data_IF_415686584333
#
_entry.id   IF_415686584333
#
_cell.length_a   1.000
_cell.length_b   1.000
_cell.length_c   1.000
_cell.angle_alpha   90.00
_cell.angle_beta   90.00
_cell.angle_gamma   90.00
#
_symmetry.space_group_name_H-M   'P 1'
#
loop_
_entity.id
_entity.type
_entity.pdbx_description
1 polymer ?
#
# COMPACT_ATOMS: atom_id res chain seq x y z
N UNK A 1 -10.50 12.42 -10.99
CA UNK A 1 -9.05 13.03 -10.54
C UNK A 1 -8.31 11.86 -10.50
N UNK A 2 -7.72 10.92 -11.09
CA UNK A 2 -7.00 9.66 -10.99
C UNK A 2 -5.40 9.95 -10.58
N UNK A 3 -4.76 9.48 -9.58
CA UNK A 3 -3.68 9.25 -9.00
C UNK A 3 -2.90 9.07 -9.92
N UNK A 4 -1.25 9.76 -10.43
CA UNK A 4 -0.95 9.48 -10.90
C UNK A 4 0.34 8.14 -10.45
N UNK A 5 0.36 8.05 -11.73
CA UNK A 5 1.63 6.20 -11.43
C UNK A 5 2.93 6.88 -10.52
N UNK A 6 3.16 6.23 -9.45
CA UNK A 6 4.51 6.34 -8.46
C UNK A 6 5.46 6.28 -9.34
N UNK A 7 5.99 7.71 -9.86
CA UNK A 7 7.16 7.90 -10.09
C UNK A 7 8.83 7.08 -9.26
N UNK A 8 9.01 6.05 -9.88
CA UNK A 8 9.95 5.45 -9.12
C UNK A 8 10.99 6.53 -9.21
N UNK A 9 11.48 7.84 -9.29
CA UNK A 9 12.56 8.44 -9.35
C UNK A 9 13.09 8.49 -7.79
N UNK A 10 14.14 7.91 -7.68
CA UNK A 10 15.18 7.43 -6.41
C UNK A 10 15.37 7.51 -4.80
N UNK A 11 13.87 6.15 -4.81
CA UNK A 11 13.85 5.38 -3.43
C UNK A 11 15.60 5.44 -3.70
N UNK A 12 16.46 6.04 -3.50
CA UNK A 12 17.57 5.42 -2.64
C UNK A 12 17.25 4.67 -1.30
N UNK A 13 16.55 3.06 -1.22
CA UNK A 13 16.89 2.53 -0.60
C UNK A 13 17.41 2.84 0.77
N UNK A 14 17.10 3.91 1.75
CA UNK A 14 18.45 4.41 2.78
C UNK A 14 18.85 2.90 3.53
N UNK A 15 19.91 3.02 3.27
CA UNK A 15 20.74 1.51 3.33
C UNK A 15 20.90 1.52 4.90
N UNK A 16 19.56 0.49 5.56
CA UNK A 16 19.29 0.26 6.45
C UNK A 16 18.55 -1.26 6.00
N UNK A 17 19.22 -1.89 6.50
CA UNK A 17 18.93 -3.56 6.50
C UNK A 17 18.03 -4.00 7.98
N UNK A 18 16.73 -4.67 7.53
CA UNK A 18 15.89 -5.16 8.94
C UNK A 18 16.36 -6.29 9.10
N UNK A 19 16.43 -6.46 10.34
CA UNK A 19 17.28 -7.67 10.93
C UNK A 19 16.75 -8.25 11.84
N UNK A 20 16.18 -9.73 12.05
CA UNK A 20 15.89 -9.96 13.51
C UNK A 20 16.88 -10.51 14.31
N UNK A 21 17.04 -10.00 15.38
CA UNK A 21 18.39 -9.62 16.18
C UNK A 21 18.24 -11.50 16.43
N UNK A 22 17.02 -11.45 17.29
CA UNK A 22 17.04 -13.33 18.53
C UNK A 22 17.59 -14.16 17.57
N UNK A 23 16.78 -13.84 15.98
CA UNK A 23 17.09 -15.14 15.38
C UNK A 23 18.19 -15.15 14.81
N UNK A 24 19.31 -13.76 14.63
CA UNK A 24 20.57 -13.79 14.19
C UNK A 24 21.38 -14.63 15.38
N UNK A 25 20.96 -14.13 16.61
CA UNK A 25 22.29 -14.59 17.81
C UNK A 25 21.62 -16.03 17.84
N UNK A 26 20.88 -16.77 17.62
CA UNK A 26 20.61 -18.02 17.92
C UNK A 26 21.47 -18.72 16.56
N UNK A 27 21.28 -18.66 15.29
CA UNK A 27 21.77 -19.18 14.11
C UNK A 27 22.93 -18.44 13.67
N UNK A 28 23.84 -17.95 14.34
CA UNK A 28 25.33 -17.27 14.06
C UNK A 28 25.87 -18.30 12.92
N UNK A 29 26.57 -17.31 12.33
CA UNK A 29 27.46 -17.43 11.09
C UNK A 29 26.29 -18.85 9.98
N UNK A 30 24.89 -18.20 9.71
CA UNK A 30 23.86 -18.57 9.00
C UNK A 30 23.78 -17.66 7.95
N UNK A 31 23.28 -17.31 6.78
CA UNK A 31 23.03 -16.65 5.71
C UNK A 31 22.08 -15.57 6.06
N UNK A 32 21.45 -15.43 7.01
CA UNK A 32 20.90 -14.49 7.83
C UNK A 32 21.83 -13.53 8.38
N UNK A 33 22.92 -13.77 8.91
CA UNK A 33 23.98 -13.75 9.75
C UNK A 33 24.68 -11.99 9.16
N UNK A 34 24.65 -10.70 8.79
CA UNK A 34 24.67 -10.12 8.25
C UNK A 34 26.50 -9.45 8.64
N UNK A 35 27.47 -9.84 7.54
CA UNK A 35 28.87 -9.78 7.64
C UNK A 35 28.92 -8.00 7.96
N UNK A 36 29.41 -7.67 9.09
CA UNK A 36 29.36 -6.03 9.47
C UNK A 36 31.27 -5.46 8.77
N UNK A 37 31.42 -4.69 8.25
CA UNK A 37 32.57 -3.49 8.08
C UNK A 37 32.36 -2.21 8.82
N UNK A 38 33.81 -1.93 8.49
CA UNK A 38 34.02 -0.46 9.30
C UNK A 38 33.49 0.33 9.27
N UNK A 39 32.34 1.35 9.63
CA UNK A 39 31.79 2.07 9.30
C UNK A 39 30.03 1.68 9.83
N UNK A 40 29.80 0.52 9.56
CA UNK A 40 28.38 -0.08 9.87
C UNK A 40 28.10 0.40 11.44
N UNK A 41 26.66 0.62 11.49
CA UNK A 41 26.09 0.75 13.36
C UNK A 41 24.87 0.27 13.19
N UNK A 42 24.68 -0.37 14.58
CA UNK A 42 23.36 -1.02 14.95
C UNK A 42 22.86 0.03 15.70
N UNK A 43 21.52 -0.12 15.50
CA UNK A 43 20.49 1.07 16.28
C UNK A 43 19.79 -0.01 16.41
N UNK A 44 19.86 0.11 17.94
CA UNK A 44 18.74 -0.78 19.07
C UNK A 44 17.59 0.33 19.40
N UNK A 45 16.51 0.32 18.92
CA UNK A 45 15.50 1.52 19.49
C UNK A 45 14.96 1.10 20.63
N UNK A 46 14.27 2.04 21.69
CA UNK A 46 13.83 1.59 22.74
C UNK A 46 12.74 0.94 23.09
N UNK A 47 11.86 -0.23 23.09
CA UNK A 47 10.93 -0.49 23.70
C UNK A 47 10.24 0.39 23.79
N UNK A 48 8.87 0.07 23.16
CA UNK A 48 7.72 1.20 23.05
C UNK A 48 6.43 0.31 23.71
N UNK A 49 5.93 0.00 24.90
CA UNK A 49 4.36 -0.53 25.29
C UNK A 49 3.89 0.33 24.48
N UNK A 50 3.45 0.44 23.73
CA UNK A 50 2.33 0.94 22.40
C UNK A 50 2.17 0.50 21.60
N UNK A 51 1.17 0.45 20.17
CA UNK A 51 0.43 -0.01 19.18
C UNK A 51 0.63 1.28 18.57
N UNK A 52 1.13 1.77 17.32
CA UNK A 52 0.77 3.20 16.66
C UNK A 52 -0.66 2.92 15.37
N UNK A 53 -0.61 3.72 15.41
CA UNK A 53 -2.47 3.53 14.40
C UNK A 53 -2.40 4.65 13.85
N UNK A 54 -2.03 4.74 12.26
CA UNK A 54 -1.99 6.28 11.40
C UNK A 54 -2.79 5.75 9.88
N UNK A 55 -2.86 6.59 9.82
CA UNK A 55 -3.79 6.74 8.07
C UNK A 55 -4.66 7.00 8.12
N UNK A 56 -5.54 6.46 7.16
CA UNK A 56 -6.79 6.35 7.03
C UNK A 56 -7.83 6.19 7.97
N UNK A 57 -7.93 6.32 9.46
CA UNK A 57 -8.33 6.00 10.53
C UNK A 57 -9.12 7.42 10.86
N UNK A 58 -10.35 7.33 11.98
CA UNK A 58 -11.12 9.01 12.51
C UNK A 58 -10.08 9.69 13.19
N UNK A 59 -9.19 9.00 14.31
CA UNK A 59 -8.28 9.80 15.07
C UNK A 59 -7.09 9.01 15.17
N UNK A 60 -5.70 9.21 13.89
CA UNK A 60 -4.60 8.44 14.39
C UNK A 60 -3.77 9.15 15.70
N UNK A 61 -3.57 7.96 16.42
CA UNK A 61 -2.82 8.21 17.67
C UNK A 61 -2.06 6.69 18.11
N UNK A 62 -1.61 6.95 19.48
CA UNK A 62 -0.87 5.25 20.25
C UNK A 62 -1.76 4.95 21.34
N UNK A 63 -1.51 3.57 21.20
CA UNK A 63 -2.51 3.07 21.91
C UNK A 63 -1.51 2.04 23.01
N UNK A 64 -2.01 1.94 24.51
CA UNK A 64 -0.91 1.36 25.38
C UNK A 64 -1.59 -0.27 24.71
N UNK A 65 -0.56 -0.99 24.05
CA UNK A 65 -0.15 -2.56 24.04
C UNK A 65 -0.77 -3.53 24.72
N UNK A 66 -2.09 -4.54 24.32
CA UNK A 66 -2.40 -5.28 25.44
C UNK A 66 -2.46 -6.56 24.71
N UNK A 67 -2.00 -7.49 25.03
CA UNK A 67 -2.03 -8.79 24.97
C UNK A 67 -3.09 -9.30 24.34
N UNK A 68 -4.31 -9.11 24.28
CA UNK A 68 -5.73 -10.03 24.23
C UNK A 68 -5.89 -8.90 23.08
N UNK A 69 -5.62 -7.85 22.96
CA UNK A 69 -6.29 -6.78 21.75
C UNK A 69 -5.74 -7.47 20.56
N UNK A 70 -6.43 -7.40 19.40
CA UNK A 70 -6.40 -7.94 18.05
C UNK A 70 -6.35 -6.51 16.99
N UNK A 71 -5.53 -6.79 16.14
CA UNK A 71 -5.77 -5.38 15.60
C UNK A 71 -6.64 -4.65 14.93
N UNK A 72 -8.01 -5.15 14.98
CA UNK A 72 -8.88 -4.49 14.95
C UNK A 72 -9.50 -3.62 16.32
N UNK A 73 -8.86 -4.21 17.46
CA UNK A 73 -9.30 -3.54 18.47
C UNK A 73 -8.89 -2.12 18.37
N UNK A 74 -7.34 -2.23 18.08
CA UNK A 74 -6.86 -0.59 18.04
C UNK A 74 -7.06 0.26 16.59
N UNK A 75 -7.73 -0.03 15.74
CA UNK A 75 -8.11 0.36 14.76
C UNK A 75 -9.87 0.85 15.15
N UNK A 76 -10.31 -0.18 15.95
CA UNK A 76 -11.99 0.64 16.49
C UNK A 76 -11.20 1.66 17.84
N UNK A 77 -10.07 1.49 19.08
CA UNK A 77 -9.82 2.91 19.67
C UNK A 77 -9.33 3.93 18.82
N UNK A 78 -9.38 3.49 17.58
CA UNK A 78 -8.88 4.57 16.75
C UNK A 78 -9.87 5.71 16.45
N UNK A 79 -11.77 5.14 16.63
CA UNK A 79 -12.28 5.56 15.99
C UNK A 79 -12.98 4.93 14.75
N UNK A 80 -12.31 3.70 14.53
CA UNK A 80 -12.67 2.94 13.35
C UNK A 80 -12.27 3.99 12.36
N UNK A 81 -12.82 2.63 11.17
CA UNK A 81 -11.96 3.30 9.61
C UNK A 81 -12.50 5.05 9.21
N UNK A 82 -11.85 5.87 8.21
CA UNK A 82 -12.28 6.83 7.55
C UNK A 82 -12.79 6.47 6.28
N UNK A 83 -13.69 7.33 6.26
CA UNK A 83 -14.59 6.73 4.38
C UNK A 83 -13.97 6.79 3.44
N UNK A 84 -12.35 7.17 3.69
CA UNK A 84 -11.52 7.12 2.48
C UNK A 84 -10.73 6.31 2.57
N UNK A 85 -10.64 5.39 3.61
CA UNK A 85 -10.01 3.98 4.01
C UNK A 85 -9.68 3.14 2.96
N UNK A 86 -8.71 2.59 2.41
CA UNK A 86 -8.46 0.81 2.10
C UNK A 86 -8.41 -0.04 3.25
N UNK A 87 -9.48 -0.83 3.40
CA UNK A 87 -9.32 -1.77 4.47
C UNK A 87 -9.21 -2.80 3.80
N UNK A 88 -9.08 -3.42 2.50
CA UNK A 88 -7.81 -4.59 2.08
C UNK A 88 -6.47 -4.95 1.75
N UNK A 89 -6.13 -3.41 2.23
CA UNK A 89 -4.57 -2.98 1.48
C UNK A 89 -4.02 -2.48 3.00
N UNK A 90 -4.65 -2.86 4.44
CA UNK A 90 -4.45 -2.77 5.64
C UNK A 90 -2.91 -3.60 6.12
N UNK A 91 -1.93 -2.60 6.56
CA UNK A 91 -0.97 -3.84 7.13
C UNK A 91 -0.08 -3.19 7.97
N UNK A 92 0.09 -3.74 8.68
CA UNK A 92 1.71 -3.76 10.46
C UNK A 92 2.85 -3.61 9.98
N UNK A 93 3.51 -2.65 10.07
CA UNK A 93 5.08 -2.58 10.70
C UNK A 93 5.26 -3.22 11.86
N UNK A 94 6.10 -4.66 11.75
CA UNK A 94 6.57 -5.11 13.31
C UNK A 94 8.11 -3.58 13.84
N UNK A 95 8.06 -4.26 15.18
CA UNK A 95 8.91 -3.30 15.39
C UNK A 95 10.72 -3.53 14.49
N UNK A 96 10.58 -4.74 14.26
CA UNK A 96 11.96 -5.23 13.04
C UNK A 96 12.11 -5.14 11.89
N UNK A 97 11.07 -4.32 11.66
CA UNK A 97 10.80 -3.17 10.60
C UNK A 97 10.05 -3.90 8.99
N UNK A 98 9.74 -5.49 9.52
CA UNK A 98 9.15 -6.31 8.22
C UNK A 98 7.54 -6.04 8.42
N UNK A 99 6.90 -5.35 7.15
CA UNK A 99 5.59 -5.39 6.68
C UNK A 99 4.90 -6.68 6.45
N UNK A 100 3.96 -6.49 7.80
CA UNK A 100 2.73 -8.09 7.13
C UNK A 100 1.20 -6.82 6.60
N UNK A 101 0.94 -7.98 5.41
CA UNK A 101 -0.67 -7.14 5.20
C UNK A 101 -1.71 -8.32 6.20
N UNK A 102 -2.24 -7.50 6.53
CA UNK A 102 -3.61 -8.06 7.36
C UNK A 102 -4.30 -9.51 7.63
N UNK A 103 -4.25 -9.79 6.63
CA UNK A 103 -4.27 -11.51 6.38
C UNK A 103 -2.95 -12.14 7.17
N UNK A 104 -1.96 -11.92 6.94
CA UNK A 104 -0.34 -12.71 7.60
C UNK A 104 -0.31 -11.98 8.82
N UNK A 105 -0.93 -11.19 9.57
CA UNK A 105 -0.66 -11.18 10.78
C UNK A 105 -1.56 -11.98 11.81
N UNK A 106 -0.64 -12.88 12.92
CA UNK A 106 -0.91 -13.64 13.76
C UNK A 106 -1.54 -12.77 14.96
N UNK A 107 -0.53 -11.63 15.59
CA UNK A 107 -0.26 -11.12 16.49
C UNK A 107 0.12 -9.83 16.62
N UNK A 108 -0.55 -8.72 17.23
CA UNK A 108 0.23 -7.54 17.22
C UNK A 108 1.05 -7.74 18.81
N UNK A 109 2.07 -7.10 18.59
CA UNK A 109 3.29 -6.98 19.37
C UNK A 109 3.28 -5.63 20.03
N UNK A 110 4.40 -5.32 21.14
CA UNK A 110 4.26 -3.80 21.64
C UNK A 110 5.83 -3.28 20.43
N UNK A 111 5.12 -1.95 19.83
CA UNK A 111 6.05 -1.10 19.23
C UNK A 111 5.89 -1.74 17.73
N UNK A 112 4.22 -2.68 17.51
CA UNK A 112 3.49 -2.22 16.20
C UNK A 112 3.32 -0.79 15.74
N UNK A 113 3.48 -1.19 14.33
CA UNK A 113 3.04 -0.09 13.85
C UNK A 113 1.54 -0.21 13.19
N UNK A 114 0.34 -0.38 13.15
CA UNK A 114 -0.59 -0.65 12.02
C UNK A 114 -1.26 0.50 11.18
N UNK A 115 -0.65 0.52 9.81
CA UNK A 115 -1.18 1.74 8.93
C UNK A 115 -2.59 1.25 8.11
N UNK A 116 -3.25 1.77 7.65
CA UNK A 116 -4.62 2.02 7.23
C UNK A 116 -4.87 2.90 6.07
N UNK A 117 -4.14 2.63 4.86
CA UNK A 117 -3.84 3.13 3.40
C UNK A 117 -5.46 4.19 3.51
N UNK A 118 -5.18 4.81 2.21
CA UNK A 118 -6.29 5.86 1.60
C UNK A 118 -6.66 5.24 0.10
N UNK A 119 -8.34 4.59 0.47
CA UNK A 119 -8.44 3.83 -1.09
C UNK A 119 -8.04 5.00 -2.14
N UNK A 120 -7.28 4.82 -3.31
CA UNK A 120 -7.56 5.23 -4.69
C UNK A 120 -8.31 5.38 -5.28
N UNK A 121 -9.23 6.12 -5.66
CA UNK A 121 -10.52 5.81 -6.68
C UNK A 121 -9.60 6.08 -8.21
N UNK A 122 -8.78 5.05 -8.76
CA UNK A 122 -8.57 4.77 -9.85
C UNK A 122 -9.51 4.59 -10.76
N UNK A 123 -10.38 5.68 -11.13
CA UNK A 123 -11.44 5.39 -12.48
C UNK A 123 -10.61 4.75 -13.26
N UNK A 124 -11.14 3.76 -13.35
CA UNK A 124 -10.98 2.57 -14.83
C UNK A 124 -11.86 3.15 -15.73
N UNK A 125 -11.40 4.44 -16.51
CA UNK A 125 -12.01 4.40 -17.63
C UNK A 125 -11.49 3.26 -18.65
N UNK A 126 -12.70 2.62 -18.86
CA UNK A 126 -12.82 1.72 -19.65
C UNK A 126 -12.59 2.16 -21.26
N UNK A 127 -11.21 2.19 -21.80
CA UNK A 127 -10.61 2.72 -22.73
C UNK A 127 -11.48 1.87 -23.99
N UNK A 128 -11.85 0.74 -23.94
CA UNK A 128 -12.80 -0.53 -24.90
C UNK A 128 -14.04 -0.03 -24.86
N UNK A 129 -14.90 0.83 -24.42
CA UNK A 129 -15.82 1.55 -24.98
C UNK A 129 -15.99 2.63 -25.54
N UNK A 130 -14.95 3.44 -25.43
CA UNK A 130 -14.61 4.78 -26.65
C UNK A 130 -14.18 4.05 -27.87
N UNK A 131 -13.44 2.88 -27.96
CA UNK A 131 -13.23 2.51 -29.06
C UNK A 131 -14.07 2.08 -30.37
N UNK A 132 -14.89 1.26 -29.48
CA UNK A 132 -16.24 1.03 -30.05
C UNK A 132 -17.28 2.00 -30.57
N UNK A 133 -17.59 3.03 -29.65
CA UNK A 133 -18.01 4.52 -30.53
C UNK A 133 -17.33 4.88 -31.42
N UNK A 134 -15.99 5.22 -31.85
CA UNK A 134 -15.20 5.64 -32.50
C UNK A 134 -15.17 4.72 -33.94
N UNK A 135 -15.28 3.71 -33.89
CA UNK A 135 -15.84 2.69 -35.00
C UNK A 135 -17.03 2.71 -35.80
N UNK A 136 -18.36 3.22 -35.14
CA UNK A 136 -19.61 3.41 -35.00
C UNK A 136 -19.59 4.84 -35.76
N UNK A 137 -18.93 5.73 -35.35
CA UNK A 137 -18.63 6.71 -35.94
C UNK A 137 -18.51 7.30 -37.04
N UNK A 138 -17.19 6.44 -37.56
CA UNK A 138 -16.03 6.37 -38.58
C UNK A 138 -17.20 5.56 -39.73
N UNK A 139 -18.22 4.69 -39.50
CA UNK A 139 -18.92 3.91 -40.39
C UNK A 139 -20.09 4.76 -40.94
N UNK A 140 -21.02 5.67 -40.16
CA UNK A 140 -21.72 6.81 -40.69
C UNK A 140 -21.31 7.62 -41.29
N UNK A 141 -20.05 7.97 -40.64
CA UNK A 141 -19.71 9.40 -42.06
C UNK A 141 -18.85 9.16 -43.31
N UNK A 142 -18.44 7.59 -43.41
CA UNK A 142 -18.24 6.89 -44.57
C UNK A 142 -19.40 6.55 -45.55
N UNK A 143 -20.50 6.33 -44.47
CA UNK A 143 -21.75 5.56 -45.14
C UNK A 143 -22.62 7.30 -45.91
N UNK A 144 -22.61 7.97 -45.34
CA UNK A 144 -23.69 8.93 -45.56
C UNK A 144 -22.34 9.87 -46.88
N UNK A 145 -20.96 10.04 -46.66
CA UNK A 145 -20.21 10.09 -47.81
C UNK A 145 -20.66 9.29 -49.10
N UNK A 146 -20.43 8.19 -49.05
CA UNK A 146 -20.91 7.27 -50.09
C UNK A 146 -22.18 7.52 -50.51
N UNK A 147 -23.60 7.68 -49.60
CA UNK A 147 -24.57 8.34 -50.26
C UNK A 147 -24.60 9.68 -50.80
N UNK A 148 -24.00 10.48 -50.49
CA UNK A 148 -23.93 11.62 -51.49
C UNK A 148 -23.19 11.83 -52.95
N UNK A 149 -21.73 10.90 -52.82
CA UNK A 149 -21.31 10.94 -54.04
C UNK A 149 -22.43 10.18 -55.35
N UNK A 150 -23.47 8.76 -54.19
CA UNK A 150 -24.08 8.57 -54.93
C UNK A 150 -25.69 9.08 -55.79
N UNK A 151 -25.63 10.44 -55.15
CA UNK A 151 -26.94 11.27 -55.58
C UNK A 151 -26.48 12.00 -56.64
N UNK A 152 -25.37 12.58 -56.86
CA UNK A 152 -24.26 13.73 -57.76
C UNK A 152 -24.26 13.05 -58.40
N UNK A 153 -24.01 11.71 -58.50
CA UNK A 153 -23.23 10.71 -60.35
C UNK A 153 -24.71 10.34 -60.45
N UNK A 154 -26.29 10.60 -60.17
CA UNK A 154 -27.31 9.91 -61.02
C UNK A 154 -27.87 11.50 -61.52
#
# INVERSE_FOLDING_TARGET
MVTPARKIEEIIPNHRVFLNLSQILETQGSDIDPIMRDGDYLVIPKERQTVLVTGAVLHPSSFIYQSKNKLIDYIEMAGSYARDADVESVYVLKANGLAYRNDKVKQIESGDVVVVPTSVMVEKVSDTWGQVIELVRMALVTGATLLLVRQLTK
#
